data_IF_696688550369
#
_entry.id   IF_696688550369
#
_cell.length_a   1.000
_cell.length_b   1.000
_cell.length_c   1.000
_cell.angle_alpha   90.00
_cell.angle_beta   90.00
_cell.angle_gamma   90.00
#
_symmetry.space_group_name_H-M   'P 1'
#
loop_
_entity.id
_entity.type
_entity.pdbx_description
1 polymer ?
#
# COMPACT_ATOMS: atom_id res chain seq x y z
N UNK A 1 -3.65 -29.22 -17.35
CA UNK A 1 -2.66 -29.83 -16.24
C UNK A 1 -4.08 -29.20 -15.54
N UNK A 2 -5.21 -30.05 -14.45
CA UNK A 2 -5.76 -29.59 -13.69
C UNK A 2 -5.22 -28.96 -12.05
N UNK A 3 -5.51 -27.75 -12.60
CA UNK A 3 -5.06 -26.57 -11.34
C UNK A 3 -5.84 -27.38 -10.05
N UNK A 4 -5.28 -27.98 -8.64
CA UNK A 4 -5.71 -28.51 -8.04
C UNK A 4 -6.98 -27.34 -7.29
N UNK A 5 -8.18 -27.58 -6.75
CA UNK A 5 -8.55 -25.85 -6.06
C UNK A 5 -7.71 -25.75 -4.92
N UNK A 6 -7.79 -24.41 -5.03
CA UNK A 6 -6.80 -23.56 -4.08
C UNK A 6 -7.70 -23.79 -3.22
N UNK A 7 -7.37 -23.99 -1.62
CA UNK A 7 -7.71 -24.32 -0.42
C UNK A 7 -8.60 -22.41 -0.07
N UNK A 8 -9.44 -22.50 0.30
CA UNK A 8 -9.81 -21.19 0.97
C UNK A 8 -9.14 -20.86 2.29
N UNK A 9 -8.21 -21.76 2.96
CA UNK A 9 -6.83 -20.92 3.63
C UNK A 9 -5.73 -19.90 2.86
N UNK A 10 -6.10 -21.05 1.58
CA UNK A 10 -4.88 -19.77 1.21
C UNK A 10 -5.57 -18.49 0.37
N UNK A 11 -6.67 -18.23 0.07
CA UNK A 11 -7.55 -17.41 0.08
C UNK A 11 -7.28 -16.48 1.02
N UNK A 12 -7.74 -17.03 2.15
CA UNK A 12 -7.94 -15.79 3.31
C UNK A 12 -6.60 -15.51 4.07
N UNK A 13 -5.35 -15.95 3.80
CA UNK A 13 -4.35 -15.85 3.82
C UNK A 13 -3.56 -14.76 2.56
N UNK A 14 -4.27 -14.97 1.26
CA UNK A 14 -3.83 -14.18 0.26
C UNK A 14 -4.74 -12.16 0.86
N UNK A 15 -6.00 -12.34 1.06
CA UNK A 15 -6.43 -11.60 1.15
C UNK A 15 -6.28 -10.88 2.65
N UNK A 16 -5.77 -11.16 3.74
CA UNK A 16 -5.33 -10.95 4.92
C UNK A 16 -4.05 -10.00 4.68
N UNK A 17 -3.24 -10.41 3.67
CA UNK A 17 -1.26 -10.35 3.50
C UNK A 17 -2.10 -8.98 2.76
N UNK A 18 -2.98 -8.64 1.84
CA UNK A 18 -3.10 -7.66 0.99
C UNK A 18 -3.20 -6.73 1.76
N UNK A 19 -4.74 -7.00 2.73
CA UNK A 19 -5.07 -6.07 3.52
C UNK A 19 -4.30 -5.12 4.03
N UNK A 20 -2.97 -6.16 4.83
CA UNK A 20 -2.67 -5.58 6.01
C UNK A 20 -1.01 -4.86 5.01
N UNK A 21 -1.14 -4.95 4.07
CA UNK A 21 0.04 -4.38 3.04
C UNK A 21 -0.78 -2.91 2.78
N UNK A 22 -1.78 -2.83 2.21
CA UNK A 22 -2.73 -1.17 2.26
C UNK A 22 -2.75 -0.76 3.34
N UNK A 23 -2.69 -1.40 4.55
CA UNK A 23 -2.73 -0.50 6.09
C UNK A 23 -1.53 0.07 6.07
N UNK A 24 -0.71 -0.92 6.03
CA UNK A 24 0.71 0.40 6.07
C UNK A 24 1.41 1.39 4.75
N UNK A 25 0.34 0.78 3.56
CA UNK A 25 0.17 1.69 2.48
C UNK A 25 -0.23 3.08 2.80
N UNK A 26 -1.80 2.59 3.53
CA UNK A 26 -2.42 4.22 4.30
C UNK A 26 -1.40 4.78 5.27
N UNK A 27 -1.08 4.29 6.23
CA UNK A 27 -0.58 5.12 6.91
C UNK A 27 0.88 5.54 6.58
N UNK A 28 1.38 5.03 5.63
CA UNK A 28 2.72 5.92 4.59
C UNK A 28 2.38 6.90 4.18
N UNK A 29 0.99 6.97 3.84
CA UNK A 29 0.48 8.13 2.63
C UNK A 29 0.43 9.29 3.35
N UNK A 30 -0.16 9.00 4.65
CA UNK A 30 -0.81 9.91 6.00
C UNK A 30 0.55 10.33 6.25
N UNK A 31 1.61 9.78 6.38
CA UNK A 31 2.77 10.25 7.23
C UNK A 31 3.62 11.30 5.89
N UNK A 32 3.38 11.08 4.54
CA UNK A 32 4.01 11.78 3.44
C UNK A 32 3.39 12.43 2.76
N UNK A 33 1.82 12.81 2.79
CA UNK A 33 0.71 13.96 2.96
C UNK A 33 0.96 14.58 4.07
N UNK A 34 1.01 14.25 5.60
CA UNK A 34 0.94 15.53 6.24
C UNK A 34 2.53 16.62 6.02
N UNK A 35 3.54 15.38 5.68
CA UNK A 35 4.81 15.87 5.42
C UNK A 35 5.28 17.04 4.53
N UNK A 36 4.91 16.63 3.48
CA UNK A 36 4.04 17.35 2.18
C UNK A 36 3.89 19.08 2.26
N UNK A 37 2.11 18.66 3.52
CA UNK A 37 1.85 19.82 3.74
C UNK A 37 2.16 20.82 4.60
N UNK A 38 3.20 20.05 5.56
CA UNK A 38 4.03 20.62 6.49
C UNK A 38 5.03 21.53 5.29
N UNK A 39 6.03 20.93 5.13
CA UNK A 39 7.00 21.56 3.90
C UNK A 39 6.38 22.42 3.19
N UNK A 40 5.40 22.47 2.54
CA UNK A 40 4.85 23.62 1.77
C UNK A 40 4.10 25.09 2.29
N UNK A 41 3.37 24.43 3.80
CA UNK A 41 3.43 25.57 4.38
C UNK A 41 4.29 26.54 4.87
N UNK A 42 5.29 25.49 5.52
CA UNK A 42 6.77 26.34 6.16
C UNK A 42 7.67 27.18 5.33
N UNK A 43 7.50 26.79 3.76
CA UNK A 43 8.16 27.55 2.58
C UNK A 43 7.52 28.88 2.20
N UNK A 44 5.66 28.60 2.30
CA UNK A 44 4.59 29.76 2.12
C UNK A 44 5.06 30.82 3.18
N UNK A 45 5.47 30.56 4.68
CA UNK A 45 5.56 31.33 5.48
C UNK A 45 6.44 31.79 5.40
N UNK A 46 7.75 31.23 5.18
CA UNK A 46 9.41 31.21 5.05
C UNK A 46 9.35 32.74 4.02
N UNK A 47 8.25 32.77 2.72
CA UNK A 47 7.95 33.65 1.83
C UNK A 47 7.44 35.13 2.22
N UNK A 48 6.30 34.49 2.85
CA UNK A 48 5.59 35.82 3.67
C UNK A 48 6.12 36.16 4.99
N UNK A 49 7.02 36.58 5.96
CA UNK A 49 7.50 37.34 6.24
C UNK A 49 8.57 38.32 6.11
N UNK A 50 8.30 39.31 5.92
CA UNK A 50 8.66 40.64 5.78
C UNK A 50 10.06 40.43 5.77
N UNK A 51 11.14 41.62 5.28
CA UNK A 51 12.99 41.02 5.42
C UNK A 51 13.25 41.68 6.56
N UNK A 52 12.64 42.55 7.67
CA UNK A 52 12.77 42.85 8.47
C UNK A 52 12.52 42.38 9.91
N UNK A 53 11.57 41.58 9.67
CA UNK A 53 11.38 40.62 11.16
C UNK A 53 12.21 39.21 11.14
N UNK A 54 13.26 39.99 12.56
CA UNK A 54 13.85 38.65 12.68
C UNK A 54 13.94 36.98 12.76
N UNK A 55 12.83 36.64 12.33
CA UNK A 55 12.41 35.44 11.96
C UNK A 55 12.12 34.86 10.41
N UNK A 56 12.15 35.70 9.69
CA UNK A 56 12.51 35.86 8.04
C UNK A 56 13.85 35.12 7.54
N UNK A 57 14.19 33.52 7.17
CA UNK A 57 15.86 33.90 6.78
C UNK A 57 15.79 31.89 6.10
N UNK A 58 16.87 31.67 5.38
CA UNK A 58 16.82 30.64 5.34
C UNK A 58 16.68 29.31 6.23
N UNK A 59 17.70 29.54 7.37
CA UNK A 59 17.89 28.76 8.32
C UNK A 59 16.73 27.67 8.76
N UNK A 60 15.48 29.03 9.59
CA UNK A 60 13.81 28.01 9.80
C UNK A 60 13.48 27.06 8.59
N UNK A 61 13.45 27.85 7.38
CA UNK A 61 12.88 27.09 5.99
C UNK A 61 13.78 25.83 5.80
N UNK A 62 14.79 25.88 5.87
CA UNK A 62 16.16 24.30 5.86
C UNK A 62 15.35 23.34 7.09
N UNK A 63 15.23 24.25 7.94
CA UNK A 63 15.18 23.38 9.74
C UNK A 63 13.67 22.51 9.25
N UNK A 64 12.53 23.14 8.72
CA UNK A 64 11.06 22.44 7.93
C UNK A 64 11.35 21.51 7.07
N UNK A 65 12.08 21.96 6.21
CA UNK A 65 12.86 21.04 4.70
C UNK A 65 13.15 19.94 5.69
N UNK A 66 14.11 19.79 6.44
CA UNK A 66 15.13 18.69 6.81
C UNK A 66 14.23 18.45 7.24
N UNK A 67 13.31 18.46 8.53
CA UNK A 67 12.37 17.70 9.33
C UNK A 67 11.34 16.84 8.59
N UNK A 68 10.72 17.88 7.51
CA UNK A 68 9.74 17.29 6.73
C UNK A 68 10.56 16.18 5.75
N UNK A 69 11.65 15.74 5.18
CA UNK A 69 12.61 14.94 4.15
C UNK A 69 11.99 13.70 5.17
N UNK A 70 12.81 13.54 6.40
CA UNK A 70 12.90 12.71 7.00
C UNK A 70 11.33 12.08 7.64
N UNK A 71 10.52 12.90 7.87
CA UNK A 71 8.96 12.12 7.87
C UNK A 71 8.88 11.60 6.26
N UNK A 72 8.81 11.90 5.54
CA UNK A 72 8.72 11.51 3.80
C UNK A 72 9.12 10.20 3.69
N UNK A 73 10.95 10.21 4.57
CA UNK A 73 11.54 8.97 4.31
C UNK A 73 10.87 7.74 4.89
N UNK A 74 10.28 8.36 6.15
CA UNK A 74 9.54 7.34 7.26
C UNK A 74 8.16 6.19 6.37
N UNK A 75 7.45 7.73 6.06
CA UNK A 75 6.64 7.37 5.43
C UNK A 75 6.22 6.56 4.07
N UNK A 76 7.80 6.83 3.37
CA UNK A 76 8.24 6.23 1.98
C UNK A 76 8.30 4.22 2.28
N UNK A 77 9.54 4.68 3.75
CA UNK A 77 9.93 3.07 4.15
C UNK A 77 8.85 2.45 4.57
N UNK A 78 7.74 3.01 5.03
CA UNK A 78 6.51 2.33 5.75
C UNK A 78 5.76 1.35 4.30
N UNK A 79 5.59 2.10 3.39
CA UNK A 79 4.68 1.99 2.01
C UNK A 79 5.38 1.16 1.21
N UNK A 80 7.07 1.00 1.35
CA UNK A 80 7.75 -0.34 0.86
C UNK A 80 7.67 -1.34 1.24
N UNK A 81 7.87 -1.41 3.11
CA UNK A 81 7.29 -2.81 3.88
C UNK A 81 6.75 -3.03 3.83
N UNK A 82 4.75 -2.24 3.42
CA UNK A 82 3.74 -2.31 3.19
C UNK A 82 3.17 -3.31 1.89
N UNK A 83 3.97 -2.55 1.31
CA UNK A 83 3.16 -3.18 -0.20
C UNK A 83 4.55 -4.39 -0.59
N UNK A 84 5.89 -4.01 -0.78
CA UNK A 84 6.57 -5.32 -0.66
C UNK A 84 6.44 -6.35 0.36
N UNK A 85 6.57 -6.21 1.61
CA UNK A 85 6.53 -7.48 2.59
C UNK A 85 5.29 -7.87 2.49
N UNK A 86 4.20 -7.26 2.66
CA UNK A 86 2.58 -8.31 2.54
C UNK A 86 2.04 -7.78 1.53
N UNK A 87 1.74 -7.03 0.77
CA UNK A 87 0.63 -6.69 0.11
C UNK A 87 0.85 -7.39 -1.97
N UNK A 88 1.92 -7.25 -2.01
CA UNK A 88 3.06 -8.37 -3.15
C UNK A 88 2.46 -10.12 -3.11
N UNK A 89 3.38 -10.19 -1.97
CA UNK A 89 3.05 -11.67 -1.62
C UNK A 89 1.85 -12.50 -1.70
N UNK A 90 0.91 -11.31 -1.13
CA UNK A 90 -0.71 -11.28 -1.05
C UNK A 90 -1.33 -11.17 -2.48
N UNK A 91 -0.80 -10.51 -2.98
CA UNK A 91 -1.21 -10.63 -4.81
C UNK A 91 -0.64 -12.10 -5.83
N UNK A 92 0.16 -12.30 -5.31
CA UNK A 92 1.64 -13.43 -5.72
C UNK A 92 0.68 -14.49 -5.83
N UNK A 93 0.22 -14.98 -4.39
CA UNK A 93 -0.80 -15.86 -3.73
C UNK A 93 -1.92 -16.47 -4.68
N UNK A 94 -2.43 -14.84 -4.57
CA UNK A 94 -3.88 -14.84 -5.44
C UNK A 94 -3.15 -15.35 -7.46
N UNK A 95 -2.23 -14.64 -8.02
CA UNK A 95 -1.77 -15.30 -8.99
C UNK A 95 -1.63 -16.50 -9.40
N UNK A 96 -1.45 -17.32 -7.95
CA UNK A 96 -0.96 -18.68 -7.83
C UNK A 96 -2.41 -19.55 -8.16
N UNK A 97 -3.07 -18.97 -7.59
CA UNK A 97 -4.68 -19.36 -7.31
C UNK A 97 -6.08 -19.17 -8.89
N UNK A 98 -5.36 -18.36 -9.70
CA UNK A 98 -6.19 -17.43 -10.74
C UNK A 98 -5.11 -17.12 -11.27
N UNK A 99 -4.60 -17.22 -12.87
CA UNK A 99 -4.01 -16.95 -13.98
C UNK A 99 -4.35 -15.37 -14.02
N UNK A 100 -5.19 -14.99 -13.84
CA UNK A 100 -5.85 -13.47 -14.37
C UNK A 100 -5.51 -12.34 -13.59
N UNK A 101 -4.78 -12.91 -12.05
CA UNK A 101 -4.07 -11.74 -11.63
C UNK A 101 -2.50 -11.41 -11.82
N UNK A 102 -2.29 -12.28 -13.29
CA UNK A 102 -0.56 -12.30 -13.19
C UNK A 102 -0.21 -11.16 -13.99
N UNK A 103 -0.92 -10.36 -14.82
CA UNK A 103 -0.97 -9.04 -15.25
C UNK A 103 -0.30 -8.26 -14.01
N UNK A 104 -1.70 -8.18 -13.38
CA UNK A 104 -1.76 -6.65 -12.10
C UNK A 104 -0.29 -7.07 -11.17
N UNK A 105 -0.24 -8.52 -10.86
CA UNK A 105 1.00 -9.06 -9.98
C UNK A 105 2.39 -8.56 -10.55
N UNK A 106 2.74 -8.47 -11.88
CA UNK A 106 3.74 -8.56 -12.21
C UNK A 106 3.95 -6.96 -12.46
N UNK A 107 2.77 -6.20 -12.75
CA UNK A 107 3.12 -4.20 -13.04
C UNK A 107 3.19 -3.91 -11.46
N UNK A 108 2.22 -4.18 -10.60
CA UNK A 108 2.27 -3.95 -8.89
C UNK A 108 4.07 -4.05 -8.66
N UNK A 109 4.37 -5.03 -8.97
CA UNK A 109 5.92 -5.69 -8.74
C UNK A 109 7.03 -5.05 -9.31
N UNK A 110 6.60 -4.69 -10.76
CA UNK A 110 8.04 -3.98 -11.11
C UNK A 110 7.59 -2.69 -11.01
N UNK A 111 6.59 -2.18 -10.77
CA UNK A 111 6.39 -0.47 -10.69
C UNK A 111 6.52 0.03 -8.94
N UNK A 112 5.90 -0.85 -8.31
CA UNK A 112 6.18 -0.07 -6.81
C UNK A 112 7.37 -0.40 -5.93
N UNK A 113 8.16 -1.56 -6.60
CA UNK A 113 9.45 -1.99 -6.27
C UNK A 113 10.18 -0.98 -6.56
N UNK A 114 10.60 -1.13 -8.05
CA UNK A 114 11.82 -0.43 -8.43
C UNK A 114 11.12 0.89 -8.32
N UNK A 115 10.08 1.63 -8.41
CA UNK A 115 9.79 2.68 -8.53
C UNK A 115 9.85 3.19 -7.28
N UNK A 116 9.46 2.81 -5.96
CA UNK A 116 9.76 3.30 -4.65
C UNK A 116 10.92 3.47 -4.29
N UNK A 117 11.99 2.04 -4.52
CA UNK A 117 13.24 2.06 -4.64
C UNK A 117 14.08 3.11 -5.39
N UNK A 118 13.85 4.12 -6.54
CA UNK A 118 14.40 4.65 -7.38
C UNK A 118 14.03 6.04 -6.98
N UNK A 119 12.56 6.19 -6.18
CA UNK A 119 12.35 7.53 -5.80
C UNK A 119 13.19 7.77 -4.21
N UNK A 120 12.69 6.88 -3.48
CA UNK A 120 13.98 6.81 -2.49
C UNK A 120 15.32 7.32 -2.17
N UNK A 121 16.31 6.83 -3.48
CA UNK A 121 17.63 6.94 -3.48
C UNK A 121 17.65 8.24 -4.34
N UNK A 122 16.77 8.51 -5.00
CA UNK A 122 16.47 9.71 -6.06
C UNK A 122 16.60 11.01 -5.33
N UNK A 123 15.16 10.60 -3.98
CA UNK A 123 14.83 12.14 -3.07
C UNK A 123 16.30 12.07 -2.42
N UNK A 124 17.42 10.89 -1.51
CA UNK A 124 18.68 11.03 -1.00
C UNK A 124 19.82 12.13 -2.09
N UNK A 125 19.86 11.43 -3.49
CA UNK A 125 21.03 12.20 -3.79
C UNK A 125 20.20 13.37 -4.81
N UNK A 126 18.82 13.83 -4.16
CA UNK A 126 18.36 15.21 -4.99
C UNK A 126 19.10 16.75 -4.84
N UNK A 127 20.38 16.33 -3.57
CA UNK A 127 21.28 17.29 -3.65
C UNK A 127 22.16 17.19 -4.71
N UNK A 128 22.58 16.39 -5.69
CA UNK A 128 23.18 16.48 -6.92
C UNK A 128 22.23 16.25 -8.01
N UNK A 129 22.10 17.26 -9.26
CA UNK A 129 21.39 17.27 -10.42
C UNK A 129 20.82 16.16 -10.53
N UNK A 130 21.71 15.15 -10.34
CA UNK A 130 21.60 13.63 -11.46
C UNK A 130 20.19 12.90 -10.69
N UNK A 131 19.77 13.30 -9.56
CA UNK A 131 18.59 12.91 -8.18
C UNK A 131 17.03 13.21 -8.92
N UNK A 132 17.64 14.02 -9.47
CA UNK A 132 16.24 14.92 -10.06
C UNK A 132 15.55 13.81 -11.56
N UNK A 133 16.71 13.65 -11.91
CA UNK A 133 15.83 12.52 -13.15
C UNK A 133 15.85 10.94 -12.24
N UNK A 134 16.16 10.72 -11.43
CA UNK A 134 16.13 9.77 -10.93
C UNK A 134 14.90 9.43 -10.32
N UNK A 135 14.55 10.55 -9.77
CA UNK A 135 13.31 10.67 -9.06
C UNK A 135 12.30 10.55 -10.16
N UNK A 136 12.13 11.55 -11.65
CA UNK A 136 11.72 11.10 -12.50
C UNK A 136 11.26 9.81 -13.51
N UNK A 137 12.32 8.97 -13.27
CA UNK A 137 12.29 7.38 -13.41
C UNK A 137 11.66 7.28 -13.00
N UNK A 138 12.20 7.10 -11.84
CA UNK A 138 11.26 6.11 -10.46
C UNK A 138 9.39 6.44 -10.30
N UNK A 139 9.30 7.88 -10.52
CA UNK A 139 7.59 8.24 -10.38
C UNK A 139 6.88 7.62 -12.02
N UNK A 140 7.61 7.53 -13.10
CA UNK A 140 7.08 6.35 -14.31
C UNK A 140 7.23 5.31 -13.36
N UNK A 141 8.25 4.25 -13.09
CA UNK A 141 7.80 3.08 -12.56
C UNK A 141 6.22 2.82 -11.62
N UNK A 142 6.96 4.11 -10.63
CA UNK A 142 5.28 4.53 -9.77
C UNK A 142 4.31 4.37 -10.66
N UNK A 143 3.81 4.88 -11.72
CA UNK A 143 2.52 4.87 -12.53
C UNK A 143 1.94 3.50 -13.12
N UNK A 144 3.13 2.54 -13.30
CA UNK A 144 3.13 1.30 -13.75
C UNK A 144 2.68 0.84 -12.58
N UNK A 145 3.18 0.67 -11.48
CA UNK A 145 2.40 0.04 -10.84
C UNK A 145 0.91 0.31 -9.98
N UNK A 146 0.56 1.57 -10.28
CA UNK A 146 -0.79 2.05 -10.26
C UNK A 146 -1.67 1.25 -11.11
N UNK A 147 -1.47 1.22 -12.22
CA UNK A 147 -1.67 0.60 -13.58
C UNK A 147 -2.06 -0.62 -13.45
N UNK A 148 -1.61 -1.68 -12.31
CA UNK A 148 -1.10 -2.37 -11.75
C UNK A 148 -2.39 -3.09 -11.13
N UNK A 149 -2.88 -1.82 -10.06
CA UNK A 149 -3.39 -1.91 -8.98
C UNK A 149 -4.58 -1.88 -9.34
N UNK A 150 -5.09 -0.72 -10.63
CA UNK A 150 -6.27 -0.42 -11.22
C UNK A 150 -6.88 -2.26 -11.99
N UNK A 151 -5.83 -2.74 -13.10
CA UNK A 151 -6.55 -4.20 -13.14
C UNK A 151 -6.51 -5.23 -12.06
N UNK A 152 -6.12 -4.99 -10.74
CA UNK A 152 -6.31 -5.71 -9.99
C UNK A 152 -7.79 -5.66 -9.17
N UNK A 153 -7.85 -4.50 -9.44
CA UNK A 153 -9.30 -4.24 -8.93
C UNK A 153 -10.52 -4.76 -9.71
N UNK A 154 -10.15 -4.63 -10.83
CA UNK A 154 -11.33 -4.82 -12.14
C UNK A 154 -11.34 -6.39 -11.61
N UNK A 155 -10.26 -7.06 -11.87
CA UNK A 155 -10.56 -8.19 -11.77
C UNK A 155 -10.67 -8.86 -10.49
N UNK A 156 -11.15 -8.23 -9.45
CA UNK A 156 -10.80 -8.40 -8.01
C UNK A 156 -12.76 -8.02 -8.21
N UNK A 157 -13.34 -7.33 -8.83
CA UNK A 157 -14.75 -6.92 -8.83
C UNK A 157 -15.28 -8.21 -9.71
N UNK A 158 -14.66 -8.43 -10.71
CA UNK A 158 -15.29 -9.52 -11.57
C UNK A 158 -15.52 -10.87 -10.67
N UNK A 159 -14.26 -11.04 -9.92
CA UNK A 159 -13.97 -12.85 -9.64
C UNK A 159 -15.04 -12.26 -7.81
N UNK A 160 -15.10 -11.39 -7.25
CA UNK A 160 -15.86 -11.46 -5.64
C UNK A 160 -16.92 -10.66 -5.78
N UNK A 161 -17.49 -10.38 -7.13
CA UNK A 161 -18.90 -9.95 -7.10
C UNK A 161 -19.18 -8.26 -6.57
N UNK A 162 -18.22 -7.91 -5.81
CA UNK A 162 -17.92 -7.06 -4.67
C UNK A 162 -17.78 -5.43 -5.61
N UNK A 163 -19.00 -4.12 -5.57
CA UNK A 163 -18.86 -3.24 -6.29
C UNK A 163 -17.99 -1.99 -5.82
N UNK A 164 -17.25 -2.88 -4.21
CA UNK A 164 -16.13 -1.81 -4.00
C UNK A 164 -15.11 -1.56 -4.23
N UNK A 165 -14.64 -2.38 -5.23
CA UNK A 165 -13.43 -2.66 -6.14
C UNK A 165 -13.85 -2.42 -6.89
N UNK A 166 -14.54 -1.78 -7.67
CA UNK A 166 -15.04 -1.65 -9.03
C UNK A 166 -14.44 0.04 -8.85
N UNK A 167 -15.44 0.58 -7.74
CA UNK A 167 -15.27 2.03 -6.98
C UNK A 167 -14.13 2.18 -7.04
N UNK A 168 -13.68 1.71 -6.21
CA UNK A 168 -11.89 1.51 -5.71
C UNK A 168 -11.03 1.61 -7.06
N UNK A 169 -11.12 0.38 -8.20
CA UNK A 169 -10.59 0.91 -9.64
C UNK A 169 -10.69 2.33 -10.33
N UNK A 170 -11.98 2.86 -10.37
CA UNK A 170 -12.71 3.86 -11.13
C UNK A 170 -11.66 5.38 -10.15
N UNK A 171 -11.76 5.05 -8.85
CA UNK A 171 -11.34 6.06 -8.05
C UNK A 171 -9.52 6.40 -8.65
N UNK A 172 -9.18 5.01 -8.61
CA UNK A 172 -7.67 5.02 -8.96
C UNK A 172 -6.81 5.28 -10.18
N UNK A 173 -8.12 5.06 -11.12
CA UNK A 173 -7.95 5.92 -12.39
C UNK A 173 -8.16 7.89 -12.35
N UNK A 174 -8.91 8.41 -11.47
CA UNK A 174 -9.36 9.46 -11.39
C UNK A 174 -7.95 10.42 -10.58
N UNK A 175 -7.43 9.26 -9.63
CA UNK A 175 -6.54 9.32 -8.58
C UNK A 175 -5.10 9.71 -9.37
N UNK A 176 -4.54 9.42 -10.34
CA UNK A 176 -3.71 10.00 -11.28
C UNK A 176 -3.45 11.61 -11.07
N UNK A 177 -4.44 11.78 -11.56
CA UNK A 177 -4.53 13.55 -11.54
C UNK A 177 -4.91 13.79 -10.37
N UNK A 178 -5.70 13.83 -9.80
CA UNK A 178 -6.36 14.23 -8.04
C UNK A 178 -5.68 13.31 -7.03
N UNK A 179 -4.39 13.49 -6.43
CA UNK A 179 -3.55 12.64 -5.22
C UNK A 179 -4.49 12.49 -3.96
N UNK A 180 -5.80 12.98 -3.68
CA UNK A 180 -6.69 13.16 -3.18
C UNK A 180 -7.77 11.61 -2.99
N UNK A 181 -8.11 11.88 -4.24
CA UNK A 181 -9.23 10.61 -4.97
C UNK A 181 -8.26 9.33 -4.99
N UNK A 182 -6.88 9.00 -4.93
CA UNK A 182 -6.24 7.59 -5.00
C UNK A 182 -5.88 7.21 -3.55
N UNK A 183 -6.15 8.48 -2.16
CA UNK A 183 -5.92 7.85 -0.99
C UNK A 183 -7.31 7.78 -0.31
N UNK A 184 -8.59 7.80 -0.82
CA UNK A 184 -9.76 7.45 -0.88
C UNK A 184 -10.35 6.08 -1.34
N UNK A 185 -9.21 5.75 -2.48
CA UNK A 185 -9.41 4.75 -3.51
C UNK A 185 -8.71 3.59 -2.62
N UNK A 186 -7.36 3.74 -1.96
CA UNK A 186 -6.25 2.79 -1.05
C UNK A 186 -7.82 2.22 0.12
N UNK A 187 -8.42 3.10 0.60
CA UNK A 187 -9.29 3.10 1.45
C UNK A 187 -10.60 1.93 1.10
N UNK A 188 -11.21 1.94 0.35
CA UNK A 188 -12.26 1.68 -0.23
C UNK A 188 -11.64 0.38 -0.44
N UNK A 189 -10.52 0.11 -1.13
CA UNK A 189 -10.02 -1.40 -1.28
C UNK A 189 -9.62 -1.77 0.07
N UNK A 190 -9.48 -1.23 0.37
CA UNK A 190 -8.78 -1.97 1.98
C UNK A 190 -9.88 -2.29 2.94
N UNK A 191 -11.34 -1.78 2.78
CA UNK A 191 -12.71 -2.02 2.89
C UNK A 191 -13.25 -3.34 2.17
N UNK A 192 -13.02 -3.40 0.80
CA UNK A 192 -13.63 -4.52 0.33
C UNK A 192 -12.85 -6.01 0.67
N UNK A 193 -11.35 -5.63 0.44
CA UNK A 193 -10.55 -6.30 0.96
C UNK A 193 -11.28 -7.46 2.51
N UNK A 194 -11.44 -6.62 3.54
CA UNK A 194 -12.18 -6.54 4.49
C UNK A 194 -13.42 -7.91 4.16
N UNK A 195 -14.37 -7.39 3.67
CA UNK A 195 -15.50 -7.92 3.37
C UNK A 195 -15.14 -9.02 2.65
N UNK A 196 -14.39 -9.63 1.68
CA UNK A 196 -14.06 -10.26 1.05
C UNK A 196 -13.43 -11.37 2.08
N UNK A 197 -12.26 -11.24 2.75
CA UNK A 197 -11.86 -12.21 4.11
C UNK A 197 -13.02 -12.48 4.98
N UNK A 198 -13.45 -12.06 5.51
CA UNK A 198 -14.80 -11.84 5.98
C UNK A 198 -15.83 -13.19 5.59
N UNK A 199 -15.99 -13.10 4.29
CA UNK A 199 -16.54 -14.08 3.58
C UNK A 199 -16.17 -15.33 3.55
N UNK A 200 -14.51 -15.82 3.14
CA UNK A 200 -14.23 -16.77 3.05
C UNK A 200 -13.55 -17.50 4.47
N UNK A 201 -13.59 -16.45 5.19
CA UNK A 201 -13.38 -17.16 6.39
C UNK A 201 -14.22 -17.69 6.95
N UNK A 202 -15.54 -17.40 7.15
CA UNK A 202 -17.09 -17.89 7.56
C UNK A 202 -17.04 -18.90 6.45
N UNK A 203 -16.65 -19.65 5.43
CA UNK A 203 -16.86 -21.03 4.69
C UNK A 203 -15.88 -21.49 5.14
N UNK A 204 -14.43 -21.45 5.75
CA UNK A 204 -13.45 -22.43 6.44
C UNK A 204 -14.63 -23.41 7.68
N UNK A 205 -14.19 -24.68 7.26
CA UNK A 205 -14.66 -26.00 8.22
C UNK A 205 -13.69 -25.54 9.73
N UNK A 206 -14.39 -25.28 10.60
CA UNK A 206 -14.19 -25.14 11.92
C UNK A 206 -12.79 -25.94 11.92
N UNK A 207 -11.46 -25.56 12.79
CA UNK A 207 -10.66 -26.31 12.95
C UNK A 207 -10.81 -27.77 13.67
N UNK A 208 -10.25 -28.71 13.44
CA UNK A 208 -10.71 -30.20 13.87
C UNK A 208 -10.50 -29.53 15.82
N UNK A 209 -11.75 -30.03 16.27
CA UNK A 209 -12.02 -30.13 17.85
C UNK A 209 -10.82 -31.05 17.99
N UNK A 210 -9.65 -30.77 18.68
CA UNK A 210 -8.63 -31.72 19.25
C UNK A 210 -9.84 -32.42 20.38
N UNK A 211 -10.00 -33.43 20.66
CA UNK A 211 -10.89 -34.32 21.32
C UNK A 211 -9.63 -34.19 22.71
N UNK A 212 -10.23 -33.44 23.64
CA UNK A 212 -9.64 -33.21 25.17
C UNK A 212 -9.66 -34.52 25.52
N UNK A 213 -8.66 -35.04 25.77
CA UNK A 213 -8.68 -36.41 26.49
C UNK A 213 -9.48 -36.21 27.78
N UNK A 214 -10.28 -37.29 27.64
CA UNK A 214 -11.32 -37.15 28.99
C UNK A 214 -10.61 -37.52 30.41
N UNK A 215 -11.11 -36.36 31.36
CA UNK A 215 -10.49 -36.58 33.21
C UNK A 215 -10.72 -38.11 33.06
N UNK A 216 -9.18 -39.02 33.14
CA UNK A 216 -9.25 -40.47 33.93
C UNK A 216 -10.18 -40.49 34.94
N UNK A 217 -11.24 -41.30 34.78
CA UNK A 217 -11.88 -41.78 36.28
C UNK A 217 -11.05 -42.32 37.27
N UNK A 218 -10.69 -42.12 38.65
CA UNK A 218 -10.08 -42.69 39.43
C UNK A 218 -10.60 -44.24 39.77
N UNK A 219 -10.03 -45.38 39.91
CA UNK A 219 -10.12 -46.66 40.36
C UNK A 219 -11.14 -46.71 41.06
N UNK A 220 -12.57 -47.81 41.20
CA UNK A 220 -13.08 -47.90 42.32
C UNK A 220 -12.46 -48.51 43.42
N UNK A 221 -12.68 -47.81 44.68
CA UNK A 221 -12.08 -48.57 45.90
C UNK A 221 -12.78 -49.80 46.32
#
# INVERSE_FOLDING_TARGET
MVVAPVSSADLVDSFRKMREGLLYGIIGSILVGTSIFIIFLGILAAFSVSPGAGGGGAGPALAVFASGVVVVLIGALLWLYGFYGKFIPGVEQLRKARPEYSTAASLIRIGFIWGLVLVIIGVILTLILIGILLVVIGYILLILGYVGMIILCFNLNSNEGNSLYLVAGILFIIGIIIPLLSFIAYILLYVALGDTLRRYSSMQPAPPVSLQPSPTLPPPI
#
